data_IF_535487870877
#
_entry.id   IF_535487870877
#
_cell.length_a   1.000
_cell.length_b   1.000
_cell.length_c   1.000
_cell.angle_alpha   90.00
_cell.angle_beta   90.00
_cell.angle_gamma   90.00
#
_symmetry.space_group_name_H-M   'P 1'
#
loop_
_entity.id
_entity.type
_entity.pdbx_description
1 polymer ?
#
# COMPACT_ATOMS: atom_id res chain seq x y z
N UNK A 1 25.46 24.71 44.63
CA UNK A 1 26.65 23.75 44.10
C UNK A 1 26.62 21.75 44.22
N UNK A 2 25.77 21.68 45.38
CA UNK A 2 25.12 19.85 45.08
C UNK A 2 24.51 20.21 44.54
N UNK A 3 22.95 20.63 44.14
CA UNK A 3 22.02 20.10 43.07
C UNK A 3 21.95 20.22 42.31
N UNK A 4 23.20 21.46 41.64
CA UNK A 4 24.15 21.48 40.14
C UNK A 4 24.53 20.43 39.82
N UNK A 5 25.63 19.42 40.30
CA UNK A 5 26.48 18.64 40.43
C UNK A 5 25.28 16.90 40.13
N UNK A 6 24.39 17.09 40.99
CA UNK A 6 23.87 16.00 41.49
C UNK A 6 22.79 16.54 39.72
N UNK A 7 21.97 16.84 39.65
CA UNK A 7 21.14 17.32 38.45
C UNK A 7 22.16 16.81 36.73
N UNK A 8 23.59 17.75 36.87
CA UNK A 8 24.44 17.22 36.00
C UNK A 8 24.40 15.59 35.93
N UNK A 9 24.85 14.96 36.79
CA UNK A 9 25.45 13.69 36.87
C UNK A 9 23.85 13.05 36.36
N UNK A 10 23.01 13.06 37.08
CA UNK A 10 21.88 12.84 36.51
C UNK A 10 21.46 12.93 35.20
N UNK A 11 21.15 14.03 34.38
CA UNK A 11 21.31 14.18 32.86
C UNK A 11 21.96 13.60 32.30
N UNK A 12 23.71 13.26 32.57
CA UNK A 12 24.51 12.07 31.88
C UNK A 12 24.21 10.66 32.15
N UNK A 13 23.33 10.48 32.76
CA UNK A 13 23.08 9.29 33.35
C UNK A 13 22.30 8.88 32.61
N UNK A 14 20.94 9.59 32.31
CA UNK A 14 19.93 9.43 31.51
C UNK A 14 20.21 9.85 30.31
N UNK A 15 20.86 10.36 29.86
CA UNK A 15 21.60 10.56 27.93
C UNK A 15 21.97 8.72 28.29
N UNK A 16 23.25 8.76 28.77
CA UNK A 16 23.56 7.18 28.82
C UNK A 16 22.55 5.81 28.44
N UNK A 17 21.51 6.18 29.45
CA UNK A 17 20.35 5.03 29.99
C UNK A 17 19.51 4.67 28.55
N UNK A 18 19.28 5.65 27.88
CA UNK A 18 18.49 6.40 26.98
C UNK A 18 19.18 5.54 25.67
N UNK A 19 20.42 6.07 25.20
CA UNK A 19 21.43 5.36 24.45
C UNK A 19 21.28 3.77 24.34
N UNK A 20 21.40 3.25 26.04
CA UNK A 20 21.52 2.26 26.17
C UNK A 20 20.14 0.95 25.77
N UNK A 21 19.03 1.70 26.25
CA UNK A 21 17.57 1.50 26.17
C UNK A 21 17.55 1.24 24.59
N UNK A 22 17.98 2.07 23.90
CA UNK A 22 17.78 1.64 22.50
C UNK A 22 18.63 1.05 21.70
N UNK A 23 19.87 0.79 22.21
CA UNK A 23 20.62 0.02 21.57
C UNK A 23 20.41 -1.39 21.78
N UNK A 24 20.00 -2.07 22.99
CA UNK A 24 19.07 -2.99 23.65
C UNK A 24 17.85 -3.53 22.23
N UNK A 25 17.19 -2.45 21.83
CA UNK A 25 16.37 -2.76 20.66
C UNK A 25 16.97 -3.19 19.30
N UNK A 26 17.99 -3.63 19.06
CA UNK A 26 18.83 -3.90 17.92
C UNK A 26 19.48 -5.28 18.35
N UNK A 27 19.48 -5.22 19.39
CA UNK A 27 20.13 -6.65 19.88
C UNK A 27 19.34 -7.88 19.70
N UNK A 28 20.42 -9.19 19.81
CA UNK A 28 19.50 -10.45 19.07
C UNK A 28 18.07 -10.52 19.73
N UNK A 29 17.74 -11.51 19.54
CA UNK A 29 15.48 -11.34 19.69
C UNK A 29 14.68 -10.38 19.06
N UNK A 30 13.79 -10.04 19.75
CA UNK A 30 12.60 -9.66 19.01
C UNK A 30 11.83 -8.56 19.93
N UNK A 31 12.14 -7.20 19.85
CA UNK A 31 11.17 -6.11 20.42
C UNK A 31 9.67 -6.52 20.59
N UNK A 32 8.88 -5.94 21.71
CA UNK A 32 7.48 -6.39 21.36
C UNK A 32 6.98 -6.47 19.95
N UNK A 33 7.05 -4.94 19.52
CA UNK A 33 6.09 -5.38 18.24
C UNK A 33 6.73 -6.64 17.13
N UNK A 34 7.80 -6.66 17.10
CA UNK A 34 8.35 -7.58 15.98
C UNK A 34 7.53 -9.03 16.74
N UNK A 35 7.94 -9.54 17.85
CA UNK A 35 7.19 -10.50 18.47
C UNK A 35 5.53 -10.23 17.83
N UNK A 36 4.64 -9.98 18.53
CA UNK A 36 3.37 -9.43 17.51
C UNK A 36 3.32 -9.85 16.19
N UNK A 37 4.43 -9.11 15.69
CA UNK A 37 4.35 -9.08 14.23
C UNK A 37 4.31 -10.51 13.96
N UNK A 38 5.49 -11.31 14.15
CA UNK A 38 5.93 -12.67 13.90
C UNK A 38 4.67 -13.32 14.13
N UNK A 39 4.01 -13.47 15.61
CA UNK A 39 2.70 -14.63 15.72
C UNK A 39 1.45 -14.18 15.26
N UNK A 40 1.51 -13.20 14.61
CA UNK A 40 0.38 -12.59 13.94
C UNK A 40 0.04 -13.29 12.37
N UNK A 41 1.60 -13.99 11.67
CA UNK A 41 1.95 -14.17 10.87
C UNK A 41 2.09 -16.17 10.92
N UNK A 42 2.11 -16.51 11.84
CA UNK A 42 2.21 -18.02 12.80
C UNK A 42 3.67 -18.31 13.32
N UNK A 43 4.04 -17.18 13.28
CA UNK A 43 5.62 -17.76 13.84
C UNK A 43 5.54 -18.03 15.33
N UNK A 44 6.50 -18.82 16.05
CA UNK A 44 6.23 -18.58 17.37
C UNK A 44 7.18 -17.97 17.89
N UNK A 45 8.06 -18.21 17.20
CA UNK A 45 9.86 -16.71 17.20
C UNK A 45 10.54 -17.66 17.17
N UNK A 46 10.66 -19.44 17.55
CA UNK A 46 11.52 -20.35 17.59
C UNK A 46 12.45 -20.11 16.24
N UNK A 47 13.79 -20.29 16.45
CA UNK A 47 14.73 -20.87 15.65
C UNK A 47 14.02 -21.58 14.90
N UNK A 48 14.33 -21.82 13.57
CA UNK A 48 14.14 -23.30 13.00
C UNK A 48 12.61 -23.77 12.53
N UNK A 49 11.52 -23.36 13.26
CA UNK A 49 10.15 -23.89 12.87
C UNK A 49 10.26 -23.84 11.27
N UNK A 50 9.77 -24.20 10.07
CA UNK A 50 9.19 -23.87 9.13
C UNK A 50 7.84 -23.09 9.11
N UNK A 51 7.54 -21.80 8.77
CA UNK A 51 5.94 -21.24 8.65
C UNK A 51 5.21 -22.41 7.84
N UNK A 52 3.87 -21.96 7.86
CA UNK A 52 2.87 -22.28 7.36
C UNK A 52 2.64 -21.81 6.15
N UNK A 53 3.78 -20.43 5.92
CA UNK A 53 3.52 -19.79 4.33
C UNK A 53 4.72 -20.18 3.34
N UNK A 54 5.68 -21.24 4.38
CA UNK A 54 6.36 -21.27 3.92
C UNK A 54 6.78 -22.38 2.23
N UNK A 55 6.00 -22.99 2.46
CA UNK A 55 5.46 -24.01 1.31
C UNK A 55 5.66 -23.61 -0.06
N UNK A 56 5.70 -21.82 -0.72
CA UNK A 56 6.25 -22.44 -1.56
C UNK A 56 7.21 -21.16 -1.79
N UNK A 57 8.43 -21.69 -2.14
CA UNK A 57 9.77 -21.47 -2.79
C UNK A 57 9.53 -20.05 -3.57
N UNK A 58 10.14 -19.07 -2.95
CA UNK A 58 10.26 -17.05 -3.56
C UNK A 58 11.38 -17.07 -4.06
N UNK A 59 11.21 -16.57 -5.39
CA UNK A 59 12.82 -15.98 -6.29
C UNK A 59 13.37 -14.68 -5.46
N UNK A 60 12.81 -13.96 -5.35
CA UNK A 60 13.03 -12.93 -4.36
C UNK A 60 13.82 -12.90 -2.61
N UNK A 61 13.40 -14.32 -2.63
CA UNK A 61 13.76 -14.61 -1.23
C UNK A 61 15.27 -14.52 -0.49
N UNK A 62 16.45 -15.15 -1.95
CA UNK A 62 17.70 -14.58 -1.61
C UNK A 62 18.39 -13.01 -1.62
N UNK A 63 17.54 -12.27 -2.11
CA UNK A 63 17.76 -10.83 -2.33
C UNK A 63 17.46 -9.99 -0.83
N UNK A 64 16.24 -10.32 -0.28
CA UNK A 64 15.28 -9.91 0.83
C UNK A 64 16.32 -10.60 1.83
N UNK A 65 16.75 -11.64 2.00
CA UNK A 65 18.06 -12.36 3.00
C UNK A 65 19.02 -11.68 2.98
N UNK A 66 19.23 -11.03 1.94
CA UNK A 66 20.92 -10.20 1.96
C UNK A 66 20.50 -8.56 1.93
N UNK A 67 19.25 -8.14 2.29
CA UNK A 67 19.11 -7.02 2.74
C UNK A 67 18.86 -7.09 4.28
N UNK A 68 17.89 -8.01 4.79
CA UNK A 68 17.80 -8.01 5.81
C UNK A 68 19.34 -8.07 7.00
N UNK A 69 20.00 -9.22 6.39
CA UNK A 69 21.38 -9.44 6.97
C UNK A 69 22.45 -8.66 7.06
N UNK A 70 22.16 -7.31 6.02
CA UNK A 70 22.93 -6.18 6.40
C UNK A 70 23.87 -6.58 5.21
N UNK A 71 24.24 -7.15 4.73
CA UNK A 71 25.25 -7.50 3.19
C UNK A 71 25.36 -6.46 2.70
N UNK A 72 23.83 -6.58 1.65
CA UNK A 72 23.14 -5.40 1.04
C UNK A 72 23.13 -4.29 1.29
N UNK A 73 24.28 -2.88 1.19
CA UNK A 73 24.82 -2.01 1.61
C UNK A 73 24.69 -0.91 0.93
N UNK A 74 24.53 0.67 1.43
CA UNK A 74 24.60 1.74 0.42
C UNK A 74 23.08 2.27 -0.20
N UNK A 75 22.30 1.87 -0.60
CA UNK A 75 20.79 1.95 -0.68
C UNK A 75 19.79 1.71 0.65
N UNK A 76 18.83 2.02 0.32
CA UNK A 76 17.35 1.77 1.10
C UNK A 76 16.07 1.17 0.27
N UNK A 77 15.18 0.60 0.19
CA UNK A 77 14.29 0.04 -0.13
C UNK A 77 13.38 0.02 -0.18
N UNK A 78 12.70 0.27 -1.22
CA UNK A 78 10.95 -0.15 -1.39
C UNK A 78 10.40 -1.29 -1.93
N UNK A 79 10.19 -2.10 -1.07
CA UNK A 79 9.30 -3.36 -1.27
C UNK A 79 7.98 -3.21 -2.03
N UNK A 80 7.69 -3.19 -2.38
CA UNK A 80 6.28 -2.96 -3.81
C UNK A 80 5.32 -4.24 -4.06
N UNK A 81 4.53 -4.65 -4.06
CA UNK A 81 4.03 -5.77 -4.49
C UNK A 81 2.19 -5.53 -4.24
N UNK A 82 1.41 -6.15 -4.66
CA UNK A 82 -0.17 -6.25 -4.11
C UNK A 82 -0.27 -6.78 -3.05
N UNK A 83 -1.70 -6.33 -2.73
CA UNK A 83 -1.74 -7.09 -1.20
C UNK A 83 -1.96 -8.45 -1.32
N UNK A 84 -1.38 -9.07 -0.48
CA UNK A 84 -1.08 -10.67 -0.34
C UNK A 84 -0.30 -11.57 -1.25
N UNK A 85 0.81 -10.52 -1.69
CA UNK A 85 1.95 -11.32 -1.99
C UNK A 85 2.68 -12.07 -1.12
N UNK A 86 2.74 -11.80 0.06
CA UNK A 86 3.66 -12.49 1.10
C UNK A 86 5.29 -11.80 1.05
N UNK A 87 4.97 -10.33 0.94
CA UNK A 87 5.97 -9.14 1.34
C UNK A 87 6.62 -9.34 2.53
N UNK A 88 5.58 -9.10 3.72
CA UNK A 88 5.75 -9.21 4.98
C UNK A 88 6.63 -10.46 4.90
N UNK A 89 5.45 -11.67 5.19
CA UNK A 89 5.91 -13.32 5.69
C UNK A 89 7.82 -13.35 4.91
N UNK A 90 7.60 -12.89 3.76
CA UNK A 90 9.35 -12.88 3.07
C UNK A 90 10.42 -12.62 4.23
N UNK A 91 10.13 -10.98 4.66
CA UNK A 91 10.70 -10.22 5.80
C UNK A 91 10.95 -10.49 7.34
N UNK A 92 9.60 -11.31 7.39
CA UNK A 92 9.50 -12.34 8.89
C UNK A 92 10.72 -13.43 8.79
N UNK A 93 10.60 -13.78 7.77
CA UNK A 93 11.38 -15.29 7.56
C UNK A 93 12.96 -15.01 7.65
N UNK A 94 12.93 -13.78 6.86
CA UNK A 94 14.62 -13.41 7.30
C UNK A 94 15.11 -13.23 8.35
N UNK A 95 14.25 -12.40 9.13
CA UNK A 95 14.81 -11.56 10.41
C UNK A 95 14.84 -12.79 11.17
N UNK A 96 14.03 -13.86 11.03
CA UNK A 96 14.37 -15.33 11.76
C UNK A 96 15.29 -15.96 11.85
N UNK A 97 16.05 -15.86 10.46
CA UNK A 97 17.68 -16.37 9.86
C UNK A 97 18.81 -15.63 11.61
N UNK A 98 18.59 -14.27 11.41
CA UNK A 98 19.45 -13.79 12.11
C UNK A 98 19.02 -13.33 13.63
N UNK A 99 17.51 -14.27 13.86
CA UNK A 99 17.33 -13.28 15.14
C UNK A 99 16.79 -11.96 15.67
N UNK A 100 16.44 -11.41 14.48
CA UNK A 100 16.46 -10.32 15.15
C UNK A 100 17.51 -8.70 14.71
N UNK A 101 18.48 -9.72 14.92
CA UNK A 101 19.92 -8.79 14.88
C UNK A 101 20.23 -7.79 14.47
N UNK A 102 20.09 -6.27 15.21
CA UNK A 102 20.01 -4.99 14.58
C UNK A 102 19.03 -4.73 13.87
N UNK A 103 17.81 -5.35 14.09
CA UNK A 103 16.49 -4.93 13.14
C UNK A 103 15.76 -3.79 14.45
N UNK A 104 14.87 -2.89 13.97
CA UNK A 104 13.54 -2.24 14.12
C UNK A 104 12.77 -1.92 13.39
N UNK A 105 11.94 -2.62 13.70
CA UNK A 105 10.91 -2.83 12.52
C UNK A 105 9.52 -1.85 13.54
N UNK A 106 8.64 -1.74 12.67
CA UNK A 106 7.38 -0.43 13.05
C UNK A 106 6.27 -0.91 12.03
N UNK A 107 4.84 -1.14 12.45
CA UNK A 107 3.58 -0.75 11.30
C UNK A 107 3.46 0.77 11.20
N UNK A 108 3.24 1.37 9.79
CA UNK A 108 2.83 2.84 9.64
C UNK A 108 1.60 3.11 9.50
N UNK A 109 1.18 4.47 9.98
CA UNK A 109 -0.38 5.07 10.43
C UNK A 109 -0.23 6.30 9.74
N UNK A 110 -1.74 6.65 9.14
CA UNK A 110 -1.79 7.74 8.98
C UNK A 110 -1.73 8.91 10.06
N UNK A 111 -1.85 8.75 11.59
CA UNK A 111 -1.69 9.56 12.73
C UNK A 111 -0.61 9.21 13.33
N UNK A 112 0.13 10.39 12.80
CA UNK A 112 1.22 11.15 13.56
C UNK A 112 2.22 10.53 14.71
N UNK A 113 0.72 10.85 15.45
CA UNK A 113 1.29 10.65 16.99
C UNK A 113 1.11 8.95 17.13
N UNK A 114 0.37 8.11 16.65
CA UNK A 114 0.28 7.38 16.55
C UNK A 114 1.54 6.22 16.15
N UNK A 115 2.17 6.82 14.90
CA UNK A 115 3.38 6.55 14.10
C UNK A 115 4.50 6.99 15.42
N UNK A 116 4.72 7.88 15.98
CA UNK A 116 5.60 8.25 16.80
C UNK A 116 6.05 7.70 17.92
N UNK A 117 4.44 7.17 18.28
CA UNK A 117 4.76 5.71 19.92
C UNK A 117 4.95 4.68 19.12
N UNK A 118 4.76 3.85 17.69
CA UNK A 118 5.27 3.16 17.30
C UNK A 118 6.62 2.85 16.86
N UNK A 119 6.96 3.82 16.72
CA UNK A 119 8.80 4.05 16.22
C UNK A 119 9.07 4.20 17.92
N UNK A 120 8.76 4.84 18.84
CA UNK A 120 9.17 4.58 20.13
C UNK A 120 9.56 3.50 20.61
N UNK A 121 8.30 2.28 20.64
CA UNK A 121 8.56 1.40 21.02
C UNK A 121 9.50 0.35 20.07
N UNK A 122 9.54 0.46 18.50
CA UNK A 122 10.54 -0.17 17.60
C UNK A 122 11.49 -0.28 18.31
N UNK A 123 12.27 1.17 18.82
CA UNK A 123 13.67 1.71 19.37
C UNK A 123 13.17 1.65 20.14
N UNK A 124 12.91 1.13 21.38
CA UNK A 124 12.82 1.23 22.68
C UNK A 124 13.08 2.64 23.67
N UNK A 125 12.65 3.79 22.77
CA UNK A 125 12.77 4.93 23.08
C UNK A 125 11.30 5.86 23.40
N UNK A 126 11.51 6.50 25.03
CA UNK A 126 10.06 7.03 25.31
C UNK A 126 10.71 9.09 25.13
N UNK A 127 9.69 9.51 24.64
CA UNK A 127 9.67 10.77 24.03
C UNK A 127 9.36 11.63 25.06
N UNK A 128 10.29 11.79 26.00
CA UNK A 128 10.59 12.43 27.37
C UNK A 128 9.27 12.78 28.49
N UNK A 129 8.15 11.32 28.32
CA UNK A 129 7.13 10.72 29.21
C UNK A 129 7.64 10.92 30.59
N UNK A 130 9.18 10.43 30.57
CA UNK A 130 10.00 9.49 31.89
C UNK A 130 11.10 11.23 32.44
N UNK A 131 10.87 12.48 31.60
CA UNK A 131 12.11 13.39 32.48
C UNK A 131 12.02 13.52 33.43
N UNK A 132 12.32 12.97 34.51
CA UNK A 132 12.14 13.97 35.77
C UNK A 132 12.38 15.10 35.89
N UNK A 133 12.86 16.21 34.69
CA UNK A 133 13.25 17.54 35.60
C UNK A 133 12.28 18.33 35.28
N UNK A 134 10.95 17.94 34.80
CA UNK A 134 9.98 18.65 35.48
C UNK A 134 9.74 18.59 36.44
N UNK A 135 9.75 17.83 37.63
CA UNK A 135 9.82 17.87 38.95
C UNK A 135 10.97 19.20 39.85
N UNK A 136 12.11 19.51 38.45
CA UNK A 136 12.89 20.61 39.31
C UNK A 136 12.62 22.00 38.23
N UNK A 137 11.67 22.70 37.62
CA UNK A 137 11.22 23.22 36.70
C UNK A 137 12.18 23.89 36.20
N UNK A 138 13.29 22.73 35.64
CA UNK A 138 14.17 22.98 34.42
C UNK A 138 12.66 22.91 33.20
N UNK A 139 12.59 23.81 32.30
CA UNK A 139 11.80 23.91 30.90
C UNK A 139 12.38 22.65 30.79
N UNK A 140 11.21 21.88 30.12
CA UNK A 140 11.90 20.81 29.06
C UNK A 140 11.59 21.44 27.79
N UNK A 141 12.77 20.78 27.42
CA UNK A 141 12.23 20.91 25.54
C UNK A 141 10.72 21.27 24.86
N UNK A 142 10.69 22.48 24.77
CA UNK A 142 9.33 23.32 24.17
C UNK A 142 8.40 21.65 23.46
N UNK A 143 7.26 22.22 23.78
CA UNK A 143 6.02 21.26 22.70
C UNK A 143 6.44 21.37 21.22
N UNK A 144 6.94 19.78 21.20
CA UNK A 144 7.45 19.56 20.07
C UNK A 144 6.43 18.69 19.51
N UNK A 145 6.31 18.84 18.10
CA UNK A 145 5.65 18.49 17.03
C UNK A 145 6.16 17.22 16.66
N UNK A 146 4.84 16.12 16.79
CA UNK A 146 5.32 14.96 16.45
C UNK A 146 6.54 14.15 15.47
N UNK A 147 7.04 14.70 14.48
CA UNK A 147 7.56 15.24 13.17
C UNK A 147 8.82 15.28 14.42
N UNK A 148 8.97 16.43 14.73
CA UNK A 148 10.44 16.91 15.66
C UNK A 148 11.03 15.54 17.16
N UNK A 149 9.68 15.18 17.81
CA UNK A 149 10.23 14.07 17.99
C UNK A 149 10.86 12.53 17.51
N UNK A 150 10.12 12.17 16.14
CA UNK A 150 10.73 11.02 15.55
C UNK A 150 12.12 11.89 14.79
N UNK A 151 12.24 12.96 14.80
CA UNK A 151 13.94 13.40 14.19
C UNK A 151 14.62 13.34 15.41
N UNK A 152 14.26 13.75 16.62
CA UNK A 152 14.95 13.57 17.69
C UNK A 152 15.28 11.93 18.02
N UNK A 153 14.66 11.10 18.04
CA UNK A 153 15.03 9.55 17.61
C UNK A 153 15.55 9.42 17.07
N UNK A 154 15.68 9.70 15.76
CA UNK A 154 16.57 8.86 14.47
C UNK A 154 17.88 9.55 14.74
N UNK A 155 18.15 10.93 15.41
CA UNK A 155 19.56 11.37 15.77
C UNK A 155 20.15 10.70 16.93
N UNK A 156 19.44 9.97 17.45
CA UNK A 156 20.11 9.13 18.98
C UNK A 156 20.17 7.65 18.06
N UNK A 157 19.24 6.89 17.41
CA UNK A 157 19.64 5.91 16.42
C UNK A 157 20.86 5.80 15.70
N UNK A 158 21.47 7.18 15.07
CA UNK A 158 22.23 7.46 14.36
C UNK A 158 23.64 7.41 15.32
N UNK A 159 23.82 8.03 16.34
CA UNK A 159 24.66 7.73 17.50
C UNK A 159 25.14 6.01 17.82
N UNK A 160 24.05 5.15 18.23
CA UNK A 160 24.19 3.62 18.03
C UNK A 160 24.50 3.06 16.82
N UNK A 161 23.96 3.27 15.80
CA UNK A 161 24.39 3.09 14.52
C UNK A 161 26.10 3.16 14.38
N UNK A 162 26.37 4.45 14.45
CA UNK A 162 27.75 4.72 14.44
C UNK A 162 28.98 3.52 15.39
N UNK A 163 28.11 2.93 16.54
CA UNK A 163 28.92 2.77 17.78
C UNK A 163 28.74 1.03 17.43
N UNK A 164 27.76 0.93 17.01
CA UNK A 164 27.56 -0.60 16.52
C UNK A 164 28.19 -0.94 15.23
N UNK A 165 28.00 -0.15 14.51
CA UNK A 165 28.97 -0.39 12.94
C UNK A 165 30.46 -0.36 13.09
N UNK A 166 31.21 0.31 14.16
CA UNK A 166 32.37 0.27 13.97
C UNK A 166 32.69 -1.26 14.88
N UNK A 167 31.46 -1.74 15.93
CA UNK A 167 32.14 -2.91 16.63
C UNK A 167 31.42 -4.87 15.37
N UNK A 168 31.29 -4.42 15.03
CA UNK A 168 29.93 -5.07 13.88
C UNK A 168 30.12 -5.05 12.60
N UNK A 169 30.42 -4.13 11.84
CA UNK A 169 31.12 -3.85 10.43
C UNK A 169 29.45 -3.84 9.80
N UNK A 170 28.47 -4.22 10.40
CA UNK A 170 26.89 -4.09 9.82
C UNK A 170 26.55 -2.78 10.06
N UNK A 171 25.40 -2.61 8.88
CA UNK A 171 24.61 -1.44 9.20
C UNK A 171 23.37 -1.48 10.12
N UNK A 172 22.55 -0.80 10.99
CA UNK A 172 21.08 -1.19 11.34
C UNK A 172 20.21 -1.41 10.07
N UNK A 173 19.18 -2.04 10.66
CA UNK A 173 17.54 -1.81 9.50
C UNK A 173 16.62 -1.47 10.17
N UNK A 174 16.15 -0.37 9.88
CA UNK A 174 14.99 0.38 10.49
C UNK A 174 13.35 0.21 8.42
N UNK A 175 12.96 -0.70 9.25
CA UNK A 175 11.41 -1.32 8.54
C UNK A 175 10.46 -0.55 8.88
N UNK A 176 9.69 0.01 7.97
CA UNK A 176 8.53 0.95 7.79
C UNK A 176 7.77 -0.51 7.00
N UNK A 177 7.03 -0.93 7.98
CA UNK A 177 5.86 -1.83 7.60
C UNK A 177 4.62 -1.34 7.11
N UNK A 178 4.02 -1.59 5.62
CA UNK A 178 2.57 -1.17 5.63
C UNK A 178 2.84 0.34 5.30
N UNK A 179 3.90 1.18 4.58
CA UNK A 179 4.11 2.10 4.24
C UNK A 179 2.95 2.85 3.84
N UNK A 180 2.14 2.19 3.04
CA UNK A 180 1.12 3.69 1.97
C UNK A 180 -0.40 3.64 3.20
N UNK A 181 -0.20 3.04 4.49
CA UNK A 181 -1.34 3.39 5.59
C UNK A 181 -0.75 5.09 6.22
N UNK A 182 0.42 5.56 5.51
CA UNK A 182 0.49 7.33 5.70
C UNK A 182 -1.02 7.93 4.83
N UNK A 183 -1.09 8.61 5.19
CA UNK A 183 -2.53 9.56 4.44
C UNK A 183 -1.43 10.29 3.66
N UNK A 184 -1.93 10.06 2.16
CA UNK A 184 -1.54 10.98 1.38
C UNK A 184 -2.48 12.43 1.41
N UNK A 185 -1.97 13.43 2.53
CA UNK A 185 -2.40 14.45 2.89
C UNK A 185 -0.96 15.30 3.11
N UNK A 186 -0.74 16.28 3.24
CA UNK A 186 0.01 16.98 3.68
C UNK A 186 1.56 16.70 4.99
N UNK A 187 0.60 16.24 5.53
CA UNK A 187 1.49 15.41 7.04
C UNK A 187 1.53 14.26 6.67
N UNK A 188 1.25 13.12 6.12
CA UNK A 188 1.78 12.30 5.52
C UNK A 188 2.53 11.88 4.92
N UNK A 189 2.48 13.16 3.63
CA UNK A 189 3.89 13.48 2.93
C UNK A 189 5.16 13.81 3.49
N UNK A 190 4.42 14.84 4.64
CA UNK A 190 6.14 15.55 5.07
C UNK A 190 6.79 14.38 5.80
N UNK A 191 6.27 13.42 6.56
CA UNK A 191 6.81 12.63 7.07
C UNK A 191 7.33 11.71 6.32
N UNK A 192 6.69 11.12 5.54
CA UNK A 192 7.32 10.14 4.15
C UNK A 192 8.98 10.70 3.71
N UNK A 193 8.71 11.74 3.59
CA UNK A 193 9.85 12.99 2.70
C UNK A 193 10.81 12.69 4.37
N UNK A 194 10.63 13.33 5.32
CA UNK A 194 11.30 13.67 6.11
C UNK A 194 12.09 12.02 6.79
N UNK A 195 11.53 10.96 6.47
CA UNK A 195 12.22 9.61 6.78
C UNK A 195 12.82 9.75 5.45
N UNK A 196 12.35 9.85 3.84
CA UNK A 196 13.56 9.77 3.04
C UNK A 196 14.65 10.47 3.01
N UNK A 197 14.76 11.51 3.39
CA UNK A 197 15.91 12.31 3.36
C UNK A 197 16.85 11.79 4.34
N UNK A 198 16.25 11.35 5.76
CA UNK A 198 16.80 10.33 6.61
C UNK A 198 17.84 8.76 5.60
N UNK A 199 16.85 8.40 5.43
CA UNK A 199 17.30 6.74 4.65
C UNK A 199 18.22 7.03 3.34
N UNK A 200 18.38 8.60 2.81
CA UNK A 200 19.14 9.18 1.72
C UNK A 200 20.81 9.23 2.71
N UNK A 201 20.73 9.89 3.78
CA UNK A 201 21.87 10.20 3.89
C UNK A 201 22.69 8.84 4.43
N UNK A 202 21.60 8.05 5.63
CA UNK A 202 22.04 6.58 6.23
C UNK A 202 22.47 5.59 4.83
N UNK A 203 21.81 5.66 3.92
CA UNK A 203 22.80 4.66 2.52
C UNK A 203 23.69 4.99 2.21
N UNK A 204 23.69 6.48 2.17
CA UNK A 204 25.47 7.13 1.48
C UNK A 204 26.58 6.98 2.74
N UNK A 205 26.19 6.62 3.81
CA UNK A 205 27.00 6.70 4.85
C UNK A 205 27.03 4.94 5.12
N UNK A 206 25.97 4.58 4.18
CA UNK A 206 25.56 2.61 5.24
C UNK A 206 25.80 2.47 6.62
N UNK A 207 25.25 3.00 7.56
CA UNK A 207 24.69 3.11 8.95
C UNK A 207 23.56 2.40 9.02
N UNK A 208 22.55 3.20 8.31
CA UNK A 208 21.28 2.55 8.59
C UNK A 208 20.63 2.20 7.08
N UNK A 209 19.59 0.90 6.73
CA UNK A 209 19.01 0.92 5.89
C UNK A 209 18.17 0.75 6.36
N UNK A 210 17.21 1.64 5.20
CA UNK A 210 15.21 1.62 5.75
C UNK A 210 14.85 1.05 4.37
N UNK A 211 14.11 0.42 5.44
CA UNK A 211 13.03 -0.43 4.34
C UNK A 211 11.83 -0.02 4.05
N UNK A 212 11.12 0.15 3.51
CA UNK A 212 10.16 1.05 3.26
C UNK A 212 8.76 -0.74 2.53
N UNK A 213 8.05 -1.00 3.39
CA UNK A 213 6.60 -2.00 2.51
C UNK A 213 5.73 -1.07 2.00
N UNK A 214 5.13 -0.96 0.56
CA UNK A 214 4.03 -0.98 0.45
C UNK A 214 3.42 -1.88 -0.76
N UNK A 215 1.54 -1.70 -0.75
CA UNK A 215 1.05 -2.78 -1.54
C UNK A 215 0.52 -1.64 -2.55
N UNK A 216 0.42 -0.62 -2.26
CA UNK A 216 0.23 0.73 -2.97
C UNK A 216 1.26 1.65 -3.75
N UNK A 217 1.19 2.05 -5.03
CA UNK A 217 2.26 2.64 -5.94
C UNK A 217 2.34 4.20 -5.18
N UNK A 218 1.16 4.94 -4.69
CA UNK A 218 1.21 6.35 -4.35
C UNK A 218 3.25 6.25 -3.53
N UNK A 219 3.24 5.82 -2.91
CA UNK A 219 4.57 5.47 -2.04
C UNK A 219 5.86 5.77 -3.28
N UNK A 220 5.59 4.84 -3.91
CA UNK A 220 6.82 4.67 -5.08
C UNK A 220 6.55 6.26 -5.88
N UNK A 221 5.48 6.54 -6.35
CA UNK A 221 5.24 7.93 -7.34
C UNK A 221 5.58 8.65 -6.21
N UNK A 222 5.96 9.05 -4.93
CA UNK A 222 5.96 10.42 -4.02
C UNK A 222 7.57 10.40 -3.93
N UNK A 223 8.17 9.03 -3.53
CA UNK A 223 9.89 9.27 -3.21
C UNK A 223 10.31 8.88 -4.79
N UNK A 224 10.12 8.62 -5.46
CA UNK A 224 10.91 8.72 -6.92
C UNK A 224 11.40 9.73 -7.31
N UNK A 225 10.83 10.48 -7.43
CA UNK A 225 11.64 12.65 -7.47
C UNK A 225 13.25 12.85 -6.54
N UNK A 226 12.90 12.04 -5.35
CA UNK A 226 14.18 12.30 -4.62
C UNK A 226 15.11 11.42 -4.59
N UNK A 227 14.93 10.09 -5.21
CA UNK A 227 15.64 8.71 -5.00
C UNK A 227 16.73 8.91 -5.85
N UNK A 228 18.15 9.03 -4.75
CA UNK A 228 19.46 8.97 -5.54
C UNK A 228 19.81 7.44 -4.98
N UNK A 229 19.34 6.95 -3.98
CA UNK A 229 20.10 5.57 -3.67
C UNK A 229 18.63 4.51 -2.90
N UNK A 230 17.84 4.85 -3.69
CA UNK A 230 16.32 4.04 -3.34
C UNK A 230 16.14 2.66 -4.19
N UNK A 231 16.08 1.47 -3.97
CA UNK A 231 15.90 0.35 -5.03
C UNK A 231 14.63 -0.18 -4.84
N UNK A 232 14.03 0.07 -5.78
CA UNK A 232 12.37 -0.71 -5.62
C UNK A 232 12.93 -2.22 -5.79
N UNK A 233 12.10 -3.27 -4.88
CA UNK A 233 11.73 -4.75 -5.11
C UNK A 233 10.57 -5.01 -5.43
N UNK A 234 10.02 -4.70 -6.55
CA UNK A 234 8.38 -6.21 -6.94
C UNK A 234 8.50 -6.77 -6.21
N UNK A 235 7.55 -7.51 -5.52
CA UNK A 235 7.25 -8.79 -5.13
C UNK A 235 5.87 -9.02 -5.87
N UNK A 236 6.17 -10.43 -7.05
CA UNK A 236 5.11 -10.58 -8.11
C UNK A 236 4.13 -11.82 -7.59
N UNK A 237 3.46 -11.96 -8.17
CA UNK A 237 2.22 -13.34 -8.05
C UNK A 237 3.41 -14.63 -8.24
N UNK A 238 3.09 -15.91 -8.11
CA UNK A 238 3.49 -16.82 -8.10
C UNK A 238 3.98 -17.41 -9.56
N UNK A 239 4.98 -17.38 -10.43
CA UNK A 239 4.49 -18.23 -11.61
C UNK A 239 4.10 -19.70 -11.67
N UNK A 240 3.64 -20.06 -12.26
CA UNK A 240 2.18 -21.25 -12.44
C UNK A 240 2.97 -22.58 -12.52
N UNK A 241 4.38 -22.89 -13.00
CA UNK A 241 5.19 -24.03 -12.36
C UNK A 241 5.56 -24.32 -11.34
N UNK A 242 5.96 -22.78 -10.41
CA UNK A 242 5.86 -23.35 -8.75
C UNK A 242 4.71 -23.70 -8.30
N UNK A 243 3.64 -22.75 -8.64
CA UNK A 243 2.76 -22.54 -8.23
C UNK A 243 2.05 -24.37 -8.14
N UNK A 244 2.09 -24.96 -9.36
CA UNK A 244 1.56 -26.47 -9.58
C UNK A 244 2.13 -27.12 -9.36
N UNK A 245 3.76 -27.66 -9.05
CA UNK A 245 4.45 -28.26 -8.09
C UNK A 245 4.40 -28.17 -6.65
N UNK A 246 4.22 -26.85 -6.08
CA UNK A 246 4.06 -26.67 -4.80
C UNK A 246 2.96 -26.91 -4.58
N UNK A 247 1.41 -26.88 -4.71
CA UNK A 247 0.34 -27.22 -4.54
C UNK A 247 0.05 -28.88 -4.45
N UNK A 248 0.56 -29.37 -5.04
CA UNK A 248 0.45 -31.05 -5.47
C UNK A 248 1.43 -31.79 -4.13
N UNK A 249 2.81 -31.10 -4.03
CA UNK A 249 3.43 -31.41 -2.85
C UNK A 249 2.72 -31.12 -1.58
N UNK A 250 2.13 -30.26 -1.38
CA UNK A 250 1.54 -29.85 -0.13
C UNK A 250 0.12 -30.76 -0.19
N UNK A 251 -1.07 -30.56 -0.83
CA UNK A 251 -2.04 -31.66 -1.30
C UNK A 251 -1.24 -33.44 -0.69
N UNK A 252 -0.42 -33.62 -1.25
CA UNK A 252 0.00 -34.99 -0.95
C UNK A 252 0.61 -35.17 0.63
N UNK A 253 1.37 -33.90 1.24
CA UNK A 253 1.73 -33.92 2.39
C UNK A 253 0.45 -34.07 3.39
N UNK A 254 -0.22 -33.13 3.49
CA UNK A 254 -1.49 -32.41 4.54
C UNK A 254 -2.56 -33.09 3.75
N UNK A 255 -3.27 -33.72 2.58
CA UNK A 255 -4.59 -34.65 2.41
C UNK A 255 -4.56 -35.64 1.98
N UNK A 256 -3.27 -36.25 1.98
CA UNK A 256 -2.78 -37.50 1.50
C UNK A 256 -3.55 -37.54 -0.13
N UNK A 257 -3.60 -36.66 -0.78
CA UNK A 257 -4.72 -36.27 -2.31
C UNK A 257 -3.03 -36.01 -3.32
N UNK A 258 -3.37 -37.36 -4.54
CA UNK A 258 -2.78 -36.85 -5.73
C UNK A 258 -3.68 -36.08 -6.40
N UNK A 259 -3.85 -34.71 -6.09
CA UNK A 259 -4.24 -34.01 -6.58
C UNK A 259 -3.93 -33.76 -8.39
N UNK A 260 -4.45 -33.61 -9.26
CA UNK A 260 -4.36 -33.63 -10.96
C UNK A 260 -3.80 -32.72 -11.54
N UNK A 261 -3.00 -32.29 -12.32
CA UNK A 261 -2.34 -31.72 -12.92
C UNK A 261 -3.36 -30.40 -13.37
N UNK A 262 -4.57 -31.45 -14.45
CA UNK A 262 -5.60 -30.72 -14.89
C UNK A 262 -6.49 -29.75 -13.86
N UNK A 263 -6.29 -30.02 -12.90
CA UNK A 263 -7.57 -29.42 -11.17
C UNK A 263 -5.90 -28.20 -10.94
N UNK A 264 -5.21 -28.38 -10.39
CA UNK A 264 -4.14 -27.71 -10.13
C UNK A 264 -3.84 -26.91 -11.11
N UNK A 265 -3.39 -26.65 -12.48
CA UNK A 265 -3.76 -25.86 -13.40
C UNK A 265 -5.22 -24.88 -13.53
N UNK A 266 -6.27 -25.75 -13.24
CA UNK A 266 -7.59 -24.77 -13.10
C UNK A 266 -7.90 -24.11 -12.24
N UNK A 267 -7.00 -24.58 -10.80
CA UNK A 267 -7.15 -23.33 -9.38
C UNK A 267 -6.39 -22.00 -9.93
N UNK A 268 -4.91 -22.57 -10.71
CA UNK A 268 -3.98 -21.26 -10.88
C UNK A 268 -4.86 -20.34 -11.94
N UNK A 269 -5.09 -20.99 -12.91
CA UNK A 269 -6.28 -19.98 -14.33
C UNK A 269 -7.55 -19.17 -13.41
N UNK A 270 -8.02 -19.85 -12.01
CA UNK A 270 -9.06 -19.30 -11.03
C UNK A 270 -8.19 -17.90 -10.48
N UNK A 271 -7.43 -18.02 -9.60
CA UNK A 271 -6.58 -17.56 -8.67
C UNK A 271 -5.36 -17.09 -9.07
N UNK A 272 -4.85 -17.05 -9.96
CA UNK A 272 -3.63 -16.66 -10.08
C UNK A 272 -2.08 -17.13 -9.33
N UNK A 273 -1.16 -16.46 -8.72
CA UNK A 273 0.32 -16.79 -8.54
C UNK A 273 -0.15 -16.17 -6.47
N UNK A 274 -1.15 -15.49 -6.73
CA UNK A 274 -1.21 -14.51 -5.32
C UNK A 274 -1.32 -15.57 -3.97
N UNK A 275 -0.48 -15.54 -3.49
CA UNK A 275 -0.09 -16.37 -2.04
C UNK A 275 -0.99 -16.18 -0.98
N UNK A 276 -1.73 -15.47 -0.44
CA UNK A 276 -2.91 -15.16 0.57
C UNK A 276 -3.92 -15.87 -0.22
N UNK A 277 -4.04 -16.23 -1.86
CA UNK A 277 -5.38 -16.82 -2.28
C UNK A 277 -5.04 -18.42 -2.47
N UNK A 278 -3.76 -18.59 -2.40
CA UNK A 278 -3.32 -20.05 -2.73
C UNK A 278 -3.13 -20.89 -1.55
N UNK A 279 -2.99 -19.75 -0.21
CA UNK A 279 -3.03 -20.38 1.31
C UNK A 279 -4.23 -20.41 1.49
N UNK A 280 -4.82 -19.98 1.00
CA UNK A 280 -6.23 -20.08 1.62
C UNK A 280 -7.38 -21.30 0.69
N UNK A 281 -6.74 -21.46 -0.98
CA UNK A 281 -7.30 -22.28 -1.43
C UNK A 281 -7.05 -24.11 -1.01
N UNK A 282 -5.39 -23.71 -0.51
CA UNK A 282 -4.70 -25.27 -0.25
C UNK A 282 -5.22 -25.71 1.13
N UNK A 283 -5.49 -25.32 2.06
CA UNK A 283 -5.98 -25.70 3.20
C UNK A 283 -7.59 -26.29 3.42
N UNK A 284 -8.24 -25.73 2.19
CA UNK A 284 -9.55 -25.91 1.96
C UNK A 284 -10.41 -27.70 1.70
N UNK A 285 -11.17 -28.45 2.04
CA UNK A 285 -10.87 -29.67 1.79
C UNK A 285 -11.25 -30.06 -0.20
N UNK A 286 -11.89 -29.17 -0.82
CA UNK A 286 -12.42 -28.60 -2.28
C UNK A 286 -11.68 -27.31 -2.73
N UNK A 287 -10.35 -27.34 -3.29
CA UNK A 287 -9.67 -26.20 -4.04
C UNK A 287 -10.87 -25.52 -4.92
N UNK A 288 -11.55 -26.07 -5.73
CA UNK A 288 -12.37 -25.40 -6.96
C UNK A 288 -13.30 -24.69 -6.53
N UNK A 289 -14.13 -25.57 -5.16
CA UNK A 289 -14.70 -24.03 -4.54
C UNK A 289 -14.27 -23.33 -4.06
N UNK A 290 -13.35 -23.29 -3.10
CA UNK A 290 -12.78 -22.11 -2.54
C UNK A 290 -12.05 -21.46 -3.66
N UNK A 291 -11.88 -21.71 -4.73
CA UNK A 291 -11.55 -20.42 -6.27
C UNK A 291 -12.84 -19.87 -5.89
N UNK A 292 -13.85 -20.29 -6.70
CA UNK A 292 -14.75 -19.84 -6.59
C UNK A 292 -15.66 -18.95 -5.44
N UNK A 293 -15.34 -19.22 -4.78
CA UNK A 293 -15.54 -18.18 -3.88
C UNK A 293 -14.93 -17.17 -3.03
N UNK A 294 -13.28 -17.09 -3.55
CA UNK A 294 -12.96 -16.00 -3.53
C UNK A 294 -13.35 -15.34 -4.87
N UNK A 295 -13.69 -15.86 -5.73
CA UNK A 295 -14.13 -15.00 -6.81
C UNK A 295 -15.63 -14.28 -7.06
N UNK A 296 -16.39 -14.91 -6.15
CA UNK A 296 -17.66 -14.27 -5.65
C UNK A 296 -17.16 -13.49 -4.80
N UNK A 297 -16.72 -13.39 -3.83
CA UNK A 297 -16.09 -12.27 -2.57
C UNK A 297 -15.57 -11.17 -4.03
N UNK A 298 -14.11 -11.16 -4.55
CA UNK A 298 -13.89 -10.35 -5.49
C UNK A 298 -14.80 -9.03 -6.43
N UNK A 299 -15.73 -10.57 -6.67
CA UNK A 299 -17.36 -9.66 -7.70
C UNK A 299 -17.94 -8.91 -6.68
N UNK A 300 -18.20 -9.25 -5.51
CA UNK A 300 -18.99 -8.15 -4.52
C UNK A 300 -18.15 -7.28 -4.02
N UNK A 301 -17.50 -7.08 -4.15
CA UNK A 301 -16.18 -6.37 -3.78
C UNK A 301 -16.31 -5.16 -4.62
N UNK A 302 -16.35 -5.74 -5.86
CA UNK A 302 -16.18 -4.25 -7.04
C UNK A 302 -17.21 -3.96 -7.32
N UNK A 303 -18.35 -4.73 -7.25
CA UNK A 303 -19.80 -4.26 -7.57
C UNK A 303 -20.31 -3.26 -6.21
N UNK A 304 -20.05 -3.36 -4.99
CA UNK A 304 -20.12 -2.68 -3.91
C UNK A 304 -19.64 -1.34 -4.16
N UNK A 305 -18.26 -1.54 -5.20
CA UNK A 305 -17.55 -0.29 -4.89
C UNK A 305 -17.61 0.57 -5.91
N UNK A 306 -18.21 -0.05 -7.49
CA UNK A 306 -17.99 0.83 -8.48
C UNK A 306 -19.03 0.11 -9.30
N UNK A 307 -20.48 0.39 -8.73
CA UNK A 307 -21.57 -0.30 -10.18
C UNK A 307 -22.23 0.72 -10.50
N UNK A 308 -22.55 0.58 -11.37
CA UNK A 308 -23.01 2.04 -12.47
C UNK A 308 -24.61 1.86 -12.61
N UNK A 309 -25.25 2.83 -12.69
CA UNK A 309 -26.66 2.85 -12.46
C UNK A 309 -27.52 3.55 -13.17
N UNK A 310 -27.50 3.41 -14.71
CA UNK A 310 -28.01 3.14 -15.78
C UNK A 310 -28.67 5.12 -16.01
N UNK A 311 -29.48 4.64 -16.73
CA UNK A 311 -29.74 6.27 -17.17
C UNK A 311 -31.10 6.85 -16.18
N UNK A 312 -31.45 6.05 -15.15
CA UNK A 312 -32.24 6.08 -13.89
C UNK A 312 -31.44 7.00 -12.87
N UNK A 313 -30.02 7.06 -12.82
CA UNK A 313 -29.21 8.01 -11.82
C UNK A 313 -29.40 9.44 -11.74
N UNK A 314 -29.39 9.38 -10.06
CA UNK A 314 -30.00 10.53 -9.27
C UNK A 314 -28.80 11.50 -9.88
N UNK A 315 -29.08 13.19 -9.84
CA UNK A 315 -28.37 14.09 -9.73
C UNK A 315 -26.69 13.99 -8.62
N UNK A 316 -27.32 13.49 -7.75
CA UNK A 316 -26.25 13.48 -6.83
C UNK A 316 -25.44 12.51 -6.51
N UNK A 317 -25.41 11.75 -7.80
CA UNK A 317 -24.22 10.76 -7.85
C UNK A 317 -23.52 10.88 -8.33
N UNK A 318 -23.46 11.84 -9.24
CA UNK A 318 -22.37 12.25 -10.34
C UNK A 318 -21.23 11.50 -9.75
N UNK A 319 -19.97 12.27 -8.97
CA UNK A 319 -18.86 12.37 -8.22
C UNK A 319 -18.80 10.41 -8.39
N UNK A 320 -19.64 9.72 -7.81
CA UNK A 320 -19.68 8.00 -7.45
C UNK A 320 -19.77 7.21 -8.38
N UNK A 321 -20.31 7.98 -9.81
CA UNK A 321 -20.37 7.50 -10.46
C UNK A 321 -19.60 7.77 -11.81
N UNK A 322 -18.88 9.05 -12.06
CA UNK A 322 -17.81 8.99 -12.86
C UNK A 322 -16.23 8.46 -12.01
N UNK A 323 -16.65 7.86 -10.86
CA UNK A 323 -15.77 6.76 -9.67
C UNK A 323 -15.47 5.73 -10.75
N UNK A 324 -16.88 5.48 -10.56
CA UNK A 324 -17.74 3.71 -10.98
C UNK A 324 -17.55 3.29 -12.45
N UNK A 325 -17.91 4.20 -13.52
CA UNK A 325 -17.69 4.27 -15.18
C UNK A 325 -16.30 4.29 -15.42
N UNK A 326 -15.58 4.84 -14.77
CA UNK A 326 -14.04 4.83 -14.90
C UNK A 326 -13.83 3.40 -14.80
N UNK A 327 -13.72 2.68 -13.52
CA UNK A 327 -13.63 1.51 -13.23
C UNK A 327 -13.93 0.14 -14.26
N UNK A 328 -15.70 0.40 -14.52
CA UNK A 328 -16.21 -0.19 -15.50
C UNK A 328 -15.59 -0.48 -16.45
N UNK A 329 -15.37 0.90 -17.37
CA UNK A 329 -14.28 1.44 -18.98
C UNK A 329 -13.01 0.53 -18.99
N UNK A 330 -11.91 0.80 -17.47
CA UNK A 330 -10.90 0.37 -17.16
C UNK A 330 -11.13 -1.18 -17.44
N UNK A 331 -12.07 -2.03 -16.49
CA UNK A 331 -13.05 -3.28 -16.39
C UNK A 331 -12.46 -4.01 -17.79
N UNK A 332 -13.14 -3.46 -19.14
CA UNK A 332 -13.50 -3.39 -20.27
C UNK A 332 -12.55 -3.74 -21.05
N UNK A 333 -11.43 -2.39 -20.94
CA UNK A 333 -10.74 -2.05 -22.13
C UNK A 333 -9.26 -3.79 -21.51
N UNK A 334 -9.25 -4.04 -20.41
CA UNK A 334 -8.08 -4.94 -19.83
C UNK A 334 -8.63 -6.37 -20.41
N UNK A 335 -9.79 -6.50 -20.39
CA UNK A 335 -11.07 -7.59 -21.21
C UNK A 335 -10.65 -7.98 -22.38
N UNK A 336 -10.97 -6.84 -23.18
CA UNK A 336 -10.42 -6.38 -24.71
C UNK A 336 -8.75 -6.51 -24.91
N UNK A 337 -7.84 -6.15 -24.22
CA UNK A 337 -6.42 -6.52 -24.09
C UNK A 337 -6.34 -8.01 -24.29
N UNK A 338 -7.09 -8.39 -22.88
CA UNK A 338 -6.68 -10.16 -22.82
C UNK A 338 -7.06 -10.62 -24.03
N UNK A 339 -8.17 -10.76 -24.72
CA UNK A 339 -8.79 -11.05 -26.12
C UNK A 339 -7.27 -10.94 -27.29
N UNK A 340 -7.28 -9.92 -27.42
CA UNK A 340 -5.68 -9.38 -28.06
C UNK A 340 -4.66 -10.41 -28.49
N UNK A 341 -4.08 -10.46 -26.85
CA UNK A 341 -3.20 -11.71 -26.69
C UNK A 341 -3.32 -12.71 -26.41
N UNK A 342 -4.95 -13.46 -26.63
CA UNK A 342 -5.23 -14.44 -26.90
C UNK A 342 -5.30 -15.10 -28.11
N UNK A 343 -4.84 -14.08 -29.12
CA UNK A 343 -5.36 -14.23 -30.26
C UNK A 343 -3.76 -14.16 -31.21
N UNK A 344 -2.90 -13.93 -30.08
CA UNK A 344 -1.21 -13.50 -30.76
C UNK A 344 -0.42 -15.01 -29.86
N UNK A 345 -1.08 -15.29 -29.13
CA UNK A 345 -0.22 -16.28 -28.27
C UNK A 345 -0.66 -17.69 -27.92
N UNK A 346 0.51 -18.65 -27.90
CA UNK A 346 0.04 -20.24 -26.97
C UNK A 346 1.00 -20.04 -26.03
N UNK A 347 0.61 -19.03 -25.43
CA UNK A 347 1.45 -18.96 -24.47
C UNK A 347 0.96 -18.74 -23.03
N UNK A 348 1.50 -18.69 -21.59
CA UNK A 348 0.76 -18.71 -20.34
C UNK A 348 0.06 -17.71 -19.95
N UNK A 349 -1.23 -17.67 -19.76
CA UNK A 349 -1.73 -16.91 -18.99
C UNK A 349 -1.44 -15.49 -18.30
N UNK A 350 -0.79 -14.47 -18.35
CA UNK A 350 -0.55 -13.09 -17.90
C UNK A 350 -1.59 -12.63 -17.66
N UNK A 351 -1.59 -11.59 -16.41
CA UNK A 351 -2.13 -10.82 -16.44
C UNK A 351 -2.95 -9.65 -17.96
N UNK A 352 -3.68 -8.62 -18.35
CA UNK A 352 -2.98 -7.94 -19.52
C UNK A 352 -3.10 -6.64 -18.55
N UNK A 353 -2.36 -6.33 -19.38
CA UNK A 353 -1.59 -4.58 -19.18
C UNK A 353 -1.73 -3.40 -19.60
N UNK A 354 -2.25 -2.24 -19.36
CA UNK A 354 -2.12 -0.86 -19.78
C UNK A 354 -1.24 0.07 -19.33
N UNK A 355 -0.73 0.72 -20.15
CA UNK A 355 -0.10 1.76 -19.75
C UNK A 355 -0.57 2.90 -18.78
N UNK A 356 0.06 3.12 -17.42
CA UNK A 356 -0.59 4.49 -16.42
C UNK A 356 -1.19 5.65 -17.19
N UNK A 357 -0.53 6.16 -18.40
CA UNK A 357 -0.94 7.30 -19.10
C UNK A 357 -2.01 6.82 -19.60
N UNK A 358 -2.23 5.83 -20.59
CA UNK A 358 -3.03 5.44 -21.39
C UNK A 358 -4.62 5.16 -20.55
N UNK A 359 -4.14 3.95 -19.01
CA UNK A 359 -5.26 4.18 -18.65
C UNK A 359 -5.98 5.59 -17.81
N UNK A 360 -4.84 6.47 -17.74
CA UNK A 360 -6.04 8.24 -17.42
C UNK A 360 -6.34 8.65 -18.41
N UNK A 361 -6.16 8.37 -19.92
CA UNK A 361 -6.23 8.76 -20.80
C UNK A 361 -8.08 8.20 -21.13
N UNK A 362 -7.85 6.66 -20.63
CA UNK A 362 -9.63 6.11 -20.91
C UNK A 362 -10.04 6.56 -19.98
N UNK A 363 -9.92 7.03 -18.67
CA UNK A 363 -10.81 7.13 -17.46
C UNK A 363 -11.44 8.69 -17.59
N UNK A 364 -10.73 9.35 -18.20
CA UNK A 364 -10.49 11.20 -18.37
C UNK A 364 -10.14 11.82 -17.32
N UNK A 365 -10.50 11.38 -16.18
CA UNK A 365 -9.47 11.87 -14.39
C UNK A 365 -8.65 10.76 -14.35
N UNK A 366 -7.59 11.84 -13.85
CA UNK A 366 -5.84 10.75 -13.93
C UNK A 366 -5.97 10.63 -12.48
N UNK A 367 -6.57 11.19 -11.43
CA UNK A 367 -6.91 10.67 -10.03
C UNK A 367 -7.49 9.46 -9.47
N UNK A 368 -8.59 9.21 -10.13
CA UNK A 368 -9.41 7.87 -9.93
C UNK A 368 -8.71 6.69 -9.80
N UNK A 369 -7.40 6.41 -10.82
CA UNK A 369 -6.89 5.18 -11.15
C UNK A 369 -6.04 5.16 -9.63
N UNK A 370 -6.07 6.03 -8.70
CA UNK A 370 -5.02 6.03 -7.39
C UNK A 370 -6.37 5.48 -6.33
N UNK A 371 -7.84 6.07 -6.34
CA UNK A 371 -8.93 5.72 -5.68
C UNK A 371 -8.55 4.19 -6.11
N UNK A 372 -8.71 3.19 -7.14
CA UNK A 372 -9.22 1.75 -7.57
C UNK A 372 -7.90 1.20 -7.34
N UNK A 373 -6.69 1.72 -7.33
CA UNK A 373 -5.37 0.69 -6.69
C UNK A 373 -5.51 1.11 -5.28
N UNK A 374 -5.95 1.96 -4.48
CA UNK A 374 -6.19 2.07 -2.86
C UNK A 374 -7.18 0.47 -2.25
N UNK A 375 -8.37 0.39 -3.20
CA UNK A 375 -9.46 -0.35 -3.13
C UNK A 375 -8.81 -1.60 -3.70
N UNK A 376 -7.46 -1.55 -3.67
CA UNK A 376 -7.56 -3.05 -4.64
C UNK A 376 -8.29 -3.98 -5.57
N UNK A 377 -8.21 -2.71 -6.75
CA UNK A 377 -9.20 -3.58 -8.06
C UNK A 377 -8.58 -3.48 -9.00
N UNK A 378 -7.67 -2.13 -9.26
CA UNK A 378 -6.83 -2.17 -9.70
C UNK A 378 -5.32 -2.39 -9.32
N UNK A 379 -4.04 -2.68 -9.54
CA UNK A 379 -2.93 -2.65 -9.30
C UNK A 379 -1.61 -2.20 -10.54
N UNK A 380 -1.07 -0.72 -9.69
CA UNK A 380 0.13 -0.21 -10.83
C UNK A 380 1.42 -0.72 -10.40
N UNK A 381 2.07 -1.03 -11.13
CA UNK A 381 3.58 -1.89 -10.93
C UNK A 381 4.62 -0.95 -11.10
N UNK A 382 5.58 -1.17 -10.63
CA UNK A 382 7.00 -0.09 -11.08
C UNK A 382 7.29 0.45 -12.15
N UNK A 383 6.60 -1.03 -13.41
CA UNK A 383 6.78 -0.09 -14.47
C UNK A 383 5.80 0.80 -15.00
N UNK A 384 4.79 1.20 -14.00
CA UNK A 384 3.70 2.37 -14.59
C UNK A 384 3.00 1.21 -15.62
N UNK A 385 2.53 0.01 -15.08
CA UNK A 385 1.49 -0.30 -15.81
C UNK A 385 0.49 -0.82 -14.93
N UNK A 386 -0.99 -0.87 -15.36
CA UNK A 386 -2.01 -1.09 -14.62
C UNK A 386 -2.63 -2.13 -15.02
N UNK A 387 -2.61 -3.04 -14.33
CA UNK A 387 -3.85 -4.19 -14.23
C UNK A 387 -4.74 -4.52 -13.42
N UNK A 388 -5.60 -5.40 -13.42
CA UNK A 388 -6.43 -5.93 -12.27
C UNK A 388 -5.52 -6.28 -11.38
N UNK A 389 -6.32 -5.94 -9.80
CA UNK A 389 -5.46 -6.24 -9.05
C UNK A 389 -4.69 -7.41 -8.74
N UNK A 390 -5.80 -8.79 -9.35
CA UNK A 390 -5.49 -10.08 -9.45
C UNK A 390 -6.30 -11.06 -10.60
N UNK A 391 -5.58 -12.36 -10.27
CA UNK A 391 -6.45 -12.95 -11.41
C UNK A 391 -7.93 -13.32 -11.45
N UNK A 392 -8.32 -13.52 -10.01
CA UNK A 392 -9.21 -13.27 -9.55
C UNK A 392 -10.42 -12.27 -10.01
N UNK A 393 -10.09 -11.20 -9.50
CA UNK A 393 -10.62 -10.24 -9.99
C UNK A 393 -10.73 -9.57 -11.93
N UNK A 394 -9.50 -10.05 -12.01
CA UNK A 394 -9.62 -10.74 -14.06
C UNK A 394 -10.84 -11.16 -14.75
N UNK A 395 -11.64 -12.70 -13.34
CA UNK A 395 -12.37 -13.21 -13.77
C UNK A 395 -13.49 -12.38 -13.46
N UNK A 396 -13.29 -11.81 -12.76
CA UNK A 396 -14.88 -10.91 -12.25
C UNK A 396 -14.97 -9.74 -13.26
N UNK A 397 -14.08 -9.26 -13.29
CA UNK A 397 -14.04 -8.47 -15.27
C UNK A 397 -14.46 -9.22 -16.03
N UNK A 398 -14.47 -10.18 -16.46
CA UNK A 398 -15.00 -11.15 -17.35
C UNK A 398 -16.10 -11.45 -17.52
N UNK A 399 -16.64 -11.74 -16.51
CA UNK A 399 -18.27 -12.17 -16.33
C UNK A 399 -18.99 -10.97 -16.35
N UNK A 400 -18.42 -9.83 -15.73
CA UNK A 400 -19.69 -9.00 -15.71
C UNK A 400 -19.27 -8.15 -17.29
N UNK A 401 -18.07 -7.74 -17.74
CA UNK A 401 -18.35 -7.43 -19.62
C UNK A 401 -19.02 -8.67 -20.54
N UNK A 402 -19.37 -10.02 -20.36
CA UNK A 402 -20.13 -10.55 -20.77
C UNK A 402 -21.34 -10.48 -20.01
N UNK A 403 -22.09 -10.55 -19.08
CA UNK A 403 -23.49 -10.16 -18.93
C UNK A 403 -24.22 -9.05 -20.31
N UNK A 404 -25.35 -10.14 -20.29
CA UNK A 404 -26.58 -9.54 -21.23
C UNK A 404 -26.48 -7.84 -20.94
N UNK A 405 -26.90 -6.91 -21.62
CA UNK A 405 -26.89 -5.83 -21.57
C UNK A 405 -25.95 -4.48 -20.94
N UNK A 406 -24.80 -5.22 -20.08
CA UNK A 406 -23.45 -4.22 -19.83
C UNK A 406 -23.34 -3.66 -20.69
N UNK A 407 -22.91 -3.64 -21.97
CA UNK A 407 -22.56 -2.69 -22.86
C UNK A 407 -23.62 -1.54 -22.86
N UNK A 408 -25.28 -1.74 -23.10
CA UNK A 408 -26.08 -1.02 -23.11
C UNK A 408 -26.43 -0.03 -21.38
N UNK A 409 -26.30 -0.75 -20.38
CA UNK A 409 -26.06 0.19 -19.25
C UNK A 409 -25.29 0.77 -19.12
N UNK A 410 -23.80 0.52 -19.39
CA UNK A 410 -22.81 1.46 -19.50
C UNK A 410 -23.15 2.69 -19.80
N UNK A 411 -23.30 2.44 -21.21
CA UNK A 411 -23.33 3.70 -21.75
C UNK A 411 -24.80 4.71 -21.83
N UNK A 412 -25.71 4.22 -21.44
CA UNK A 412 -27.14 4.56 -20.90
C UNK A 412 -26.65 5.45 -19.53
N UNK A 413 -25.21 4.91 -18.82
CA UNK A 413 -24.65 5.60 -17.23
C UNK A 413 -23.71 6.85 -18.08
N UNK A 414 -22.93 6.72 -19.10
CA UNK A 414 -22.33 7.97 -19.48
C UNK A 414 -22.82 9.18 -19.88
N UNK A 415 -23.98 8.55 -21.06
CA UNK A 415 -24.72 9.48 -21.56
C UNK A 415 -25.74 10.18 -20.60
N UNK A 416 -25.90 9.82 -19.59
CA UNK A 416 -26.67 10.49 -18.16
C UNK A 416 -25.71 11.20 -17.43
N UNK A 417 -24.29 10.68 -17.22
CA UNK A 417 -23.20 11.54 -16.79
C UNK A 417 -23.08 12.76 -17.86
N UNK A 418 -22.97 13.01 -19.23
CA UNK A 418 -22.69 13.63 -19.82
C UNK A 418 -24.12 15.15 -20.17
N UNK A 419 -25.01 14.12 -19.95
CA UNK A 419 -26.28 15.16 -19.55
C UNK A 419 -26.25 15.90 -18.36
N UNK A 420 -25.89 15.51 -16.65
CA UNK A 420 -25.75 16.20 -15.82
C UNK A 420 -24.64 17.31 -15.80
N UNK A 421 -23.35 17.23 -16.34
CA UNK A 421 -22.16 17.80 -16.63
C UNK A 421 -22.83 19.39 -17.70
N UNK A 422 -23.55 18.95 -18.68
CA UNK A 422 -24.56 20.45 -19.70
C UNK A 422 -25.48 20.73 -18.57
N UNK A 423 -26.17 20.12 -18.08
CA UNK A 423 -27.34 20.68 -17.22
C UNK A 423 -26.29 21.81 -16.12
N UNK A 424 -25.34 21.48 -15.29
CA UNK A 424 -24.78 22.53 -14.25
C UNK A 424 -23.72 23.37 -15.01
N UNK A 425 -23.24 23.50 -16.78
CA UNK A 425 -22.37 24.40 -17.36
C UNK A 425 -23.64 25.36 -17.76
N UNK A 426 -24.98 25.19 -17.99
CA UNK A 426 -26.09 25.63 -18.10
C UNK A 426 -26.34 26.57 -16.36
N UNK A 427 -26.74 27.91 -16.68
CA UNK A 427 -27.45 28.76 -15.66
C UNK A 427 -28.59 29.15 -15.79
N UNK A 428 -29.73 28.36 -14.77
CA UNK A 428 -31.40 28.96 -14.68
C UNK A 428 -31.32 30.16 -13.98
N UNK A 429 -31.70 31.14 -14.56
CA UNK A 429 -32.14 32.66 -13.58
C UNK A 429 -33.82 32.30 -13.40
N UNK A 430 -34.49 31.87 -12.32
CA UNK A 430 -35.75 31.75 -12.71
C UNK A 430 -36.27 33.26 -11.61
N UNK A 431 -37.05 34.13 -12.54
CA UNK A 431 -37.60 35.40 -12.00
C UNK A 431 -38.70 34.95 -11.36
N UNK A 432 -39.18 35.53 -10.10
CA UNK A 432 -40.35 35.39 -8.96
C UNK A 432 -40.96 37.04 -9.14
N UNK A 433 -42.28 37.16 -8.99
CA UNK A 433 -43.87 38.43 -8.93
C UNK A 433 -42.53 39.33 -9.89
N UNK A 434 -42.72 38.83 -11.14
CA UNK A 434 -42.54 39.72 -12.64
C UNK A 434 -43.69 40.42 -12.90
N UNK A 435 -44.38 41.09 -12.89
CA UNK A 435 -45.25 42.41 -13.49
C UNK A 435 -45.68 42.33 -15.03
N UNK A 436 -46.62 42.60 -15.41
CA UNK A 436 -46.96 42.62 -16.84
C UNK A 436 -46.64 43.99 -17.35
N UNK A 437 -45.66 43.53 -18.11
CA UNK A 437 -44.73 44.68 -18.70
C UNK A 437 -43.37 45.31 -18.29
N UNK A 438 -42.71 44.16 -17.81
CA UNK A 438 -41.38 44.54 -16.88
C UNK A 438 -40.72 44.41 -18.30
N UNK A 439 -39.73 44.69 -17.77
CA UNK A 439 -38.39 45.03 -18.58
C UNK A 439 -37.32 43.91 -17.54
N UNK A 440 -36.98 42.94 -18.14
CA UNK A 440 -35.48 42.20 -17.28
C UNK A 440 -34.26 42.97 -18.06
N UNK A 441 -33.06 43.24 -17.91
CA UNK A 441 -32.05 42.83 -18.41
C UNK A 441 -30.84 42.26 -17.58
N UNK A 442 -30.58 41.22 -18.15
CA UNK A 442 -29.51 40.22 -17.76
C UNK A 442 -27.93 40.26 -17.97
N UNK A 443 -27.95 40.69 -17.40
CA UNK A 443 -25.81 40.69 -18.32
C UNK A 443 -25.07 40.20 -17.44
N UNK A 444 -24.65 39.40 -18.54
CA UNK A 444 -22.87 38.63 -18.47
C UNK A 444 -21.81 39.35 -18.30
N UNK A 445 -20.93 38.63 -16.85
CA UNK A 445 -19.63 39.24 -17.24
C UNK A 445 -18.80 39.87 -18.27
N UNK A 446 -19.27 39.18 -19.39
CA UNK A 446 -18.14 39.32 -20.72
C UNK A 446 -19.02 40.77 -21.46
N UNK A 447 -20.27 41.11 -21.11
CA UNK A 447 -20.87 42.36 -21.75
C UNK A 447 -21.81 42.32 -22.64
N UNK A 448 -22.36 40.93 -22.72
CA UNK A 448 -23.66 40.65 -23.61
C UNK A 448 -24.96 40.70 -22.64
N UNK A 449 -25.36 41.38 -23.44
CA UNK A 449 -26.90 42.28 -22.72
C UNK A 449 -28.26 41.75 -23.12
N UNK A 450 -28.95 41.01 -22.43
CA UNK A 450 -30.13 40.16 -23.02
C UNK A 450 -31.32 41.06 -22.28
N UNK A 451 -32.35 41.45 -23.47
CA UNK A 451 -33.66 42.36 -22.74
C UNK A 451 -34.77 41.34 -23.01
N UNK A 452 -35.20 40.81 -21.56
CA UNK A 452 -36.55 40.33 -21.46
C UNK A 452 -37.46 40.92 -21.44
N UNK A 453 -38.93 41.20 -22.24
CA UNK A 453 -39.89 42.09 -21.81
C UNK A 453 -40.43 40.88 -21.58
N UNK A 454 -41.53 40.86 -20.35
CA UNK A 454 -43.13 39.74 -19.63
C UNK A 454 -43.90 39.77 -20.53
N UNK A 455 -43.88 38.65 -21.08
CA UNK A 455 -45.53 38.84 -22.43
C UNK A 455 -46.60 39.58 -21.30
N UNK A 456 -47.64 40.20 -22.16
CA UNK A 456 -48.74 40.57 -21.52
C UNK A 456 -49.88 39.42 -20.98
#
# INVERSE_FOLDING_TARGET
MMLGLIGFAYEQSYKALVLRKMDKAFATGYSSPEMAALLRHGYTGIKGEESEDSWIPRTEQPTIDSIIDGSDQGYYYLITGEKGTGKTSMILNAMRRIDGEGIAMLEASGDLEVFRLRLGKALNYEFHEDYIGSLFSLKGPRDSTPLLDIERSFNKMEKIALDRRMKKGKPLLLIINRAHLLRDDDEGKYLLEAVQQRAEIWAASKLVTVVFISDEYWIEERLRPSATRMRVLPIHDIPRSSVVSALRDFRAKHFQENASDKSLVRVYNKVGGRLSFLNMVAKEEDMEQACDDIIAKEKRWFLDQCWILGQDMDDNAEDHQDFSTAAMLMAKALVAKEQEIARDAAGPLTLPAIPLHKARELMTRPDFIKGHDHLNIFSIDSECMVRADSMAMQNVFRDICSQEGFEEHLQETLDRLDELESLGRTREVAFKNLTKGQHIEVSSKGGEVVKLRVAD
#
